data_IF_656228313857
#
_entry.id   IF_656228313857
#
_cell.length_a   1.000
_cell.length_b   1.000
_cell.length_c   1.000
_cell.angle_alpha   90.00
_cell.angle_beta   90.00
_cell.angle_gamma   90.00
#
_symmetry.space_group_name_H-M   'P 1'
#
loop_
_entity.id
_entity.type
_entity.pdbx_description
1 polymer ?
#
# COMPACT_ATOMS: atom_id res chain seq x y z
N UNK A 1 -25.11 -8.33 -13.01
CA UNK A 1 -24.71 -7.13 -11.83
C UNK A 1 -24.21 -7.88 -10.61
N UNK A 2 -23.32 -8.19 -10.17
CA UNK A 2 -22.40 -8.23 -9.26
C UNK A 2 -21.35 -7.75 -9.02
N UNK A 3 -21.09 -6.64 -8.04
CA UNK A 3 -19.98 -6.03 -7.17
C UNK A 3 -18.75 -7.04 -7.15
N UNK A 4 -18.00 -6.14 -8.22
CA UNK A 4 -16.35 -6.17 -8.33
C UNK A 4 -16.27 -5.32 -7.22
N UNK A 5 -16.32 -5.11 -5.70
CA UNK A 5 -16.03 -4.29 -5.19
C UNK A 5 -14.61 -5.14 -3.91
N UNK A 6 -14.20 -5.04 -4.28
CA UNK A 6 -12.75 -5.23 -3.27
C UNK A 6 -11.44 -5.67 -3.92
N UNK A 7 -10.57 -4.33 -4.59
CA UNK A 7 -9.06 -4.90 -4.15
C UNK A 7 -8.72 -3.59 -4.51
N UNK A 8 -9.16 -2.48 -4.48
CA UNK A 8 -8.97 -1.49 -4.15
C UNK A 8 -8.57 -0.63 -2.66
N UNK A 9 -7.83 -1.15 -2.22
CA UNK A 9 -7.13 -0.38 -0.62
C UNK A 9 -6.13 -0.98 0.05
N UNK A 10 -5.31 -0.83 -0.51
CA UNK A 10 -3.97 -0.93 0.28
C UNK A 10 -2.22 -1.13 -0.93
N UNK A 11 -2.26 -0.38 -1.53
CA UNK A 11 -1.27 0.58 -2.23
C UNK A 11 -0.40 1.77 -1.01
N UNK A 12 -0.26 0.85 -0.18
CA UNK A 12 0.49 2.27 0.52
C UNK A 12 2.32 2.20 0.39
N UNK A 13 2.29 3.34 -0.31
CA UNK A 13 3.40 3.49 -0.54
C UNK A 13 4.84 3.48 0.39
N UNK A 14 5.27 2.78 -0.01
CA UNK A 14 6.77 2.70 1.06
C UNK A 14 7.93 2.99 -0.40
N UNK A 15 7.61 4.21 -0.42
CA UNK A 15 8.42 5.11 -1.20
C UNK A 15 10.32 4.89 -0.90
N UNK A 16 10.47 3.81 -1.22
CA UNK A 16 12.13 3.81 -1.57
C UNK A 16 12.48 4.47 -2.36
N UNK A 17 12.84 5.45 -2.03
CA UNK A 17 13.66 6.92 -2.52
C UNK A 17 15.01 5.90 -3.81
N UNK A 18 14.53 5.84 -4.69
CA UNK A 18 15.35 5.78 -5.85
C UNK A 18 15.94 7.18 -6.09
N UNK A 19 17.12 6.63 -5.91
CA UNK A 19 18.24 8.41 -6.16
C UNK A 19 17.63 8.54 -8.21
N UNK A 20 16.52 9.41 -8.08
CA UNK A 20 16.57 10.04 -9.15
C UNK A 20 17.47 11.20 -9.30
N UNK A 21 18.38 11.30 -10.37
CA UNK A 21 19.25 12.52 -11.01
C UNK A 21 18.67 13.45 -10.29
N UNK A 22 19.71 14.61 -9.38
CA UNK A 22 18.84 15.93 -8.82
C UNK A 22 18.81 16.44 -10.40
N UNK A 23 17.87 16.75 -10.67
CA UNK A 23 17.28 17.88 -11.80
C UNK A 23 17.36 19.35 -11.30
N UNK A 24 17.46 20.50 -12.40
CA UNK A 24 18.16 21.19 -12.04
C UNK A 24 16.83 22.09 -11.48
N UNK A 25 16.78 22.84 -10.23
CA UNK A 25 15.35 23.29 -9.58
C UNK A 25 15.18 24.60 -10.83
N UNK A 26 13.48 24.11 -11.19
CA UNK A 26 12.67 24.87 -12.06
C UNK A 26 12.90 24.32 -13.17
N UNK A 27 12.99 22.83 -13.62
CA UNK A 27 13.12 22.56 -14.63
C UNK A 27 11.84 21.34 -15.04
N UNK A 28 10.81 21.96 -16.10
CA UNK A 28 9.69 21.01 -16.06
C UNK A 28 9.64 19.62 -16.38
N UNK A 29 9.14 18.71 -15.48
CA UNK A 29 9.78 17.36 -15.74
C UNK A 29 7.77 16.11 -15.12
N UNK A 30 8.24 14.92 -16.13
CA UNK A 30 7.23 14.14 -15.77
C UNK A 30 7.77 12.85 -14.88
N UNK A 31 7.77 12.92 -13.66
CA UNK A 31 8.12 11.62 -13.00
C UNK A 31 7.13 10.38 -13.04
N UNK A 32 7.62 8.89 -13.74
CA UNK A 32 7.20 7.46 -13.68
C UNK A 32 7.05 7.13 -12.13
N UNK A 33 6.26 7.29 -11.22
CA UNK A 33 6.70 6.42 -9.88
C UNK A 33 5.42 5.61 -9.53
N UNK A 34 6.25 4.17 -8.43
CA UNK A 34 5.88 3.07 -9.06
C UNK A 34 5.34 3.12 -7.87
N UNK A 35 4.17 2.16 -7.44
CA UNK A 35 4.09 1.58 -6.40
C UNK A 35 5.01 0.30 -6.01
N UNK A 36 5.17 -0.56 -6.76
CA UNK A 36 6.38 -1.57 -6.10
C UNK A 36 7.46 -1.72 -6.93
N UNK A 37 8.49 -1.67 -6.34
CA UNK A 37 9.97 -1.85 -7.19
C UNK A 37 9.95 -3.26 -7.63
N UNK A 38 9.04 -4.23 -7.57
CA UNK A 38 9.32 -5.92 -7.39
C UNK A 38 7.82 -6.06 -7.50
N UNK A 39 7.33 -6.94 -8.37
CA UNK A 39 6.09 -7.55 -8.65
C UNK A 39 6.15 -8.58 -8.68
N UNK A 40 5.81 -10.26 -8.81
CA UNK A 40 5.33 -11.43 -9.62
C UNK A 40 4.80 -11.58 -10.72
N UNK A 41 5.06 -12.36 -11.33
CA UNK A 41 4.62 -12.88 -12.30
C UNK A 41 2.89 -12.98 -11.85
N UNK A 42 1.74 -13.20 -12.96
CA UNK A 42 0.37 -12.44 -12.58
C UNK A 42 -0.09 -11.05 -11.76
N UNK A 43 1.29 -11.09 -10.79
CA UNK A 43 0.96 -9.48 -10.17
C UNK A 43 0.48 -8.44 -10.59
N UNK A 44 -0.26 -7.08 -10.19
CA UNK A 44 -0.35 -6.08 -10.18
C UNK A 44 0.38 -4.97 -10.05
N UNK A 45 0.43 -3.80 -10.15
CA UNK A 45 1.19 -2.58 -9.60
C UNK A 45 0.57 -1.58 -10.56
N UNK A 46 0.47 0.08 -9.70
CA UNK A 46 0.39 1.18 -10.78
C UNK A 46 1.37 1.75 -10.80
N UNK A 47 1.86 2.64 -11.86
CA UNK A 47 2.70 3.46 -12.14
C UNK A 47 1.92 4.81 -12.30
N UNK A 48 2.41 6.03 -10.79
CA UNK A 48 1.97 7.56 -11.24
C UNK A 48 2.88 8.06 -12.03
N UNK A 49 2.01 9.10 -12.37
CA UNK A 49 2.39 10.50 -13.76
C UNK A 49 2.69 11.22 -13.02
N UNK A 50 3.59 11.87 -12.66
CA UNK A 50 3.32 13.10 -11.66
C UNK A 50 4.12 14.46 -12.48
N UNK A 51 3.62 15.54 -12.48
CA UNK A 51 4.24 16.90 -12.88
C UNK A 51 4.89 17.04 -12.07
N UNK A 52 5.88 18.36 -12.30
CA UNK A 52 6.87 19.32 -11.49
C UNK A 52 6.90 20.60 -12.26
N UNK A 53 7.10 21.28 -11.71
CA UNK A 53 7.46 22.56 -12.08
C UNK A 53 6.81 23.23 -13.34
N UNK A 54 5.25 22.37 -13.50
CA UNK A 54 4.49 22.70 -14.62
C UNK A 54 4.39 24.32 -14.76
N UNK A 55 4.73 25.41 -16.01
CA UNK A 55 4.76 26.76 -16.44
C UNK A 55 3.46 26.88 -16.65
N UNK A 56 2.19 25.88 -17.06
CA UNK A 56 1.45 26.13 -17.75
C UNK A 56 1.34 25.24 -18.50
N UNK A 57 0.33 23.94 -19.09
CA UNK A 57 -0.18 23.17 -20.10
C UNK A 57 -1.76 22.80 -20.67
N UNK A 58 -1.72 23.06 -21.42
CA UNK A 58 -3.57 23.30 -21.80
C UNK A 58 -3.16 21.55 -23.11
N UNK A 59 -2.64 21.32 -23.35
CA UNK A 59 -2.61 19.78 -23.94
C UNK A 59 -0.70 18.73 -23.74
N UNK A 60 -1.01 17.98 -23.58
CA UNK A 60 -0.33 16.52 -23.56
C UNK A 60 -0.74 15.33 -24.40
N UNK A 61 0.55 15.15 -24.97
CA UNK A 61 -0.11 13.73 -25.63
C UNK A 61 2.11 13.00 -25.55
N UNK A 62 1.69 11.31 -25.36
CA UNK A 62 2.77 10.53 -25.30
C UNK A 62 1.92 9.22 -25.87
N UNK A 63 2.92 8.34 -26.00
CA UNK A 63 3.00 6.90 -25.84
C UNK A 63 4.21 6.21 -24.93
N UNK A 64 3.19 5.37 -24.49
CA UNK A 64 3.61 4.14 -23.21
C UNK A 64 5.28 3.34 -23.57
N UNK A 65 6.18 3.23 -23.89
CA UNK A 65 7.30 2.16 -23.75
C UNK A 65 7.21 1.19 -22.71
N UNK A 66 7.25 0.08 -22.79
CA UNK A 66 7.17 -1.21 -21.93
C UNK A 66 7.61 -2.70 -22.91
N UNK A 67 7.64 -3.67 -22.09
CA UNK A 67 8.04 -4.69 -22.69
C UNK A 67 6.42 -5.31 -22.54
N UNK A 68 5.89 -5.70 -23.57
CA UNK A 68 4.66 -6.49 -23.98
C UNK A 68 4.71 -8.01 -23.56
N UNK A 69 5.87 -8.46 -23.63
CA UNK A 69 5.99 -9.80 -23.16
C UNK A 69 5.96 -10.29 -22.19
N UNK A 70 6.67 -9.27 -20.87
CA UNK A 70 6.66 -9.11 -19.69
C UNK A 70 5.56 -8.79 -18.74
N UNK A 71 5.10 -7.30 -19.72
CA UNK A 71 3.66 -6.74 -19.01
C UNK A 71 2.64 -5.93 -19.74
N UNK A 72 1.44 -6.13 -19.00
CA UNK A 72 -0.08 -5.70 -19.81
C UNK A 72 -0.24 -4.58 -18.86
N UNK A 73 -0.85 -3.13 -19.50
CA UNK A 73 -1.35 -1.99 -19.21
C UNK A 73 -2.81 -2.15 -19.25
N UNK A 74 -3.25 -2.61 -18.53
CA UNK A 74 -4.94 -3.31 -17.33
C UNK A 74 -5.51 -1.93 -17.74
N UNK A 75 -5.32 -0.86 -16.64
CA UNK A 75 -6.08 0.18 -16.88
C UNK A 75 -5.04 1.46 -16.70
N UNK A 76 -5.73 2.99 -16.89
CA UNK A 76 -5.30 4.43 -17.03
C UNK A 76 -6.89 4.90 -16.44
N UNK A 77 -6.49 6.09 -15.09
CA UNK A 77 -7.07 7.15 -14.94
C UNK A 77 -6.43 8.17 -14.42
N UNK A 78 -7.72 8.95 -14.92
CA UNK A 78 -6.93 10.77 -14.58
C UNK A 78 -7.18 11.03 -13.10
N UNK A 79 -6.33 11.53 -12.68
CA UNK A 79 -6.37 12.20 -11.65
C UNK A 79 -6.05 13.62 -10.78
N UNK A 80 -5.19 15.22 -11.50
CA UNK A 80 -5.72 15.86 -11.00
C UNK A 80 -5.90 16.54 -12.67
N UNK A 81 -5.85 15.85 -13.51
CA UNK A 81 -6.42 16.01 -15.25
C UNK A 81 -7.26 15.14 -15.01
N UNK A 82 -8.54 15.34 -15.60
CA UNK A 82 -9.52 14.44 -15.90
C UNK A 82 -9.52 14.54 -17.47
N UNK A 83 -10.49 13.66 -17.91
CA UNK A 83 -10.98 13.54 -19.28
C UNK A 83 -9.80 12.94 -20.42
N UNK A 84 -8.61 12.29 -19.99
CA UNK A 84 -7.79 11.61 -20.55
C UNK A 84 -8.24 10.56 -21.73
N UNK A 85 -7.68 10.82 -22.22
CA UNK A 85 -8.29 9.52 -23.88
C UNK A 85 -7.12 8.93 -23.80
N UNK A 86 -6.98 7.62 -23.27
CA UNK A 86 -6.15 6.44 -22.88
C UNK A 86 -6.35 5.22 -24.11
N UNK A 87 -5.36 5.16 -25.51
CA UNK A 87 -5.87 3.69 -25.92
C UNK A 87 -4.98 3.11 -25.17
N UNK A 88 -5.61 1.37 -24.92
CA UNK A 88 -5.23 0.76 -23.86
C UNK A 88 -5.38 -0.84 -25.16
N UNK A 89 -4.61 -1.28 -25.10
CA UNK A 89 -4.40 -2.64 -26.49
C UNK A 89 -5.35 -3.67 -26.21
N UNK A 90 -5.40 -3.78 -25.06
CA UNK A 90 -6.50 -5.07 -24.50
C UNK A 90 -7.99 -4.50 -24.45
N UNK A 91 -7.96 -3.29 -24.95
CA UNK A 91 -10.11 -2.33 -25.06
C UNK A 91 -9.99 -2.48 -26.62
N UNK A 92 -11.09 -3.25 -26.80
CA UNK A 92 -11.61 -3.28 -28.74
C UNK A 92 -12.40 -1.79 -28.12
N UNK A 93 -12.30 -0.94 -29.15
CA UNK A 93 -13.33 0.42 -29.22
C UNK A 93 -14.43 -0.17 -29.85
N UNK A 94 -15.33 0.89 -29.58
CA UNK A 94 -16.88 0.50 -29.72
C UNK A 94 -17.57 -0.11 -31.45
N UNK A 95 -16.61 -0.37 -32.41
CA UNK A 95 -16.62 -0.56 -33.28
C UNK A 95 -15.22 -1.97 -33.26
N UNK A 96 -15.34 -2.52 -32.07
CA UNK A 96 -14.44 -4.24 -32.32
C UNK A 96 -12.89 -3.92 -32.76
N UNK A 97 -12.40 -2.89 -33.34
CA UNK A 97 -11.40 -2.75 -33.78
C UNK A 97 -10.41 -2.38 -33.30
N UNK A 98 -8.86 -3.28 -32.91
CA UNK A 98 -7.79 -2.88 -32.06
C UNK A 98 -6.94 -1.76 -32.01
N UNK A 99 -6.93 -1.00 -30.84
CA UNK A 99 -6.14 -0.12 -30.74
C UNK A 99 -4.58 -0.44 -30.81
N UNK A 100 -3.67 0.34 -31.90
CA UNK A 100 -2.80 -0.57 -32.41
C UNK A 100 -1.50 0.44 -31.91
N UNK A 101 -2.21 1.65 -30.40
CA UNK A 101 -0.83 2.42 -29.77
C UNK A 101 -1.64 2.30 -28.73
N UNK A 102 -0.83 2.06 -27.75
CA UNK A 102 -1.38 2.55 -26.32
C UNK A 102 -0.31 4.47 -25.87
N UNK A 103 -1.22 4.95 -26.40
CA UNK A 103 -1.67 6.46 -26.05
C UNK A 103 -1.91 7.38 -25.25
N UNK A 104 -1.75 8.31 -24.67
CA UNK A 104 -2.44 9.05 -23.55
C UNK A 104 -2.38 10.51 -24.54
N UNK A 105 -3.50 11.17 -24.73
CA UNK A 105 -4.04 12.18 -25.26
C UNK A 105 -5.00 13.25 -23.81
N UNK A 106 -4.73 13.91 -23.40
CA UNK A 106 -5.32 15.46 -22.77
C UNK A 106 -5.05 16.79 -23.40
N UNK A 107 -6.20 17.38 -23.73
CA UNK A 107 -6.39 18.63 -23.69
C UNK A 107 -7.46 19.56 -22.99
N UNK A 108 -7.04 20.85 -22.83
CA UNK A 108 -8.18 21.77 -22.73
C UNK A 108 -7.99 23.16 -23.20
N UNK A 109 -9.26 24.29 -23.02
CA UNK A 109 -8.63 25.04 -23.54
C UNK A 109 -7.79 26.51 -23.11
N UNK A 110 -7.71 26.02 -21.87
CA UNK A 110 -6.96 26.71 -21.26
C UNK A 110 -5.76 26.91 -20.45
N UNK A 111 -4.83 26.95 -19.30
CA UNK A 111 -3.30 26.36 -19.39
C UNK A 111 -3.88 25.96 -18.00
N UNK A 112 -3.46 24.72 -17.72
CA UNK A 112 -3.20 23.93 -16.15
C UNK A 112 -2.10 24.33 -15.58
N UNK A 113 -2.34 24.80 -14.76
CA UNK A 113 -1.12 25.23 -13.96
C UNK A 113 -0.33 24.15 -12.53
N UNK A 114 -1.12 23.05 -12.51
CA UNK A 114 -0.79 22.85 -11.15
C UNK A 114 -0.02 21.90 -11.39
N UNK A 115 1.14 21.54 -10.22
CA UNK A 115 2.35 21.29 -10.12
C UNK A 115 2.55 19.91 -8.97
N UNK A 116 3.43 19.29 -8.94
CA UNK A 116 3.62 18.22 -7.88
C UNK A 116 2.30 17.38 -7.57
N UNK A 117 2.05 17.21 -8.12
CA UNK A 117 1.03 16.34 -8.18
C UNK A 117 0.93 14.94 -9.38
N UNK A 118 -0.01 14.03 -9.50
CA UNK A 118 -0.24 12.83 -10.49
C UNK A 118 -1.67 13.43 -10.78
N UNK A 119 -0.93 13.20 -12.16
CA UNK A 119 -1.99 13.38 -13.35
C UNK A 119 -3.09 12.52 -14.25
N UNK A 120 -1.71 11.31 -14.43
CA UNK A 120 -2.53 9.92 -14.78
C UNK A 120 -1.82 8.88 -13.90
N UNK A 121 -3.11 8.18 -13.34
CA UNK A 121 -2.66 6.36 -12.41
C UNK A 121 -2.63 5.47 -13.91
N UNK A 122 -2.03 4.83 -13.70
CA UNK A 122 -1.93 3.46 -15.11
C UNK A 122 -1.82 2.20 -14.00
N UNK A 123 -2.54 1.42 -14.30
CA UNK A 123 -2.41 -0.36 -13.89
C UNK A 123 -1.86 -1.19 -14.66
N UNK A 124 -0.54 -2.02 -14.68
CA UNK A 124 0.14 -2.97 -14.84
C UNK A 124 0.18 -3.89 -14.56
N UNK A 125 -0.11 -5.42 -15.12
CA UNK A 125 -0.34 -6.84 -15.09
C UNK A 125 1.59 -7.27 -15.33
N UNK A 126 1.92 -8.04 -14.79
CA UNK A 126 3.05 -8.86 -14.64
C UNK A 126 2.29 -10.21 -15.62
N UNK A 127 2.52 -10.95 -16.65
CA UNK A 127 2.44 -11.66 -17.25
C UNK A 127 2.57 -12.88 -16.60
N UNK A 128 1.80 -13.83 -16.15
CA UNK A 128 1.98 -14.72 -15.35
C UNK A 128 3.45 -15.73 -16.66
N UNK A 129 3.30 -15.71 -17.31
CA UNK A 129 4.60 -16.42 -17.65
C UNK A 129 5.68 -15.28 -18.01
N UNK A 130 5.85 -15.02 -17.71
CA UNK A 130 7.05 -13.36 -17.33
C UNK A 130 8.13 -14.20 -16.37
N UNK A 131 9.72 -14.24 -17.06
CA UNK A 131 10.66 -14.71 -16.14
C UNK A 131 10.90 -13.89 -15.04
N UNK A 132 11.34 -14.91 -13.97
CA UNK A 132 11.49 -14.53 -12.57
C UNK A 132 13.17 -13.89 -12.93
N UNK A 133 13.48 -12.87 -11.88
CA UNK A 133 14.57 -11.89 -12.01
C UNK A 133 15.18 -10.85 -13.02
N UNK A 134 13.78 -10.60 -13.84
CA UNK A 134 13.86 -10.41 -15.22
C UNK A 134 13.85 -8.58 -14.39
N UNK A 135 14.41 -7.39 -15.45
CA UNK A 135 14.02 -6.45 -14.87
C UNK A 135 13.45 -5.84 -15.88
N UNK A 136 12.64 -5.16 -16.05
CA UNK A 136 12.19 -4.17 -16.99
C UNK A 136 11.51 -2.90 -16.49
N UNK A 137 11.37 -2.10 -17.90
CA UNK A 137 11.89 -0.79 -17.65
C UNK A 137 10.33 -0.09 -18.44
N UNK A 138 9.57 1.37 -18.03
CA UNK A 138 8.18 1.82 -18.15
C UNK A 138 9.07 2.86 -18.45
N UNK A 139 8.18 3.51 -19.56
CA UNK A 139 9.07 4.75 -20.25
C UNK A 139 7.72 5.67 -20.97
N UNK A 140 7.95 6.81 -21.58
CA UNK A 140 7.11 7.05 -22.35
C UNK A 140 7.79 7.87 -23.49
N UNK A 141 7.20 7.68 -24.67
CA UNK A 141 8.03 8.61 -25.90
C UNK A 141 7.07 9.20 -26.90
N UNK A 142 7.13 10.04 -27.87
CA UNK A 142 6.90 11.05 -28.36
C UNK A 142 5.93 11.84 -27.73
N UNK A 143 6.58 12.48 -26.40
CA UNK A 143 6.01 13.38 -25.79
C UNK A 143 5.91 15.01 -26.24
N UNK A 144 4.59 15.32 -26.33
CA UNK A 144 4.48 16.60 -27.08
C UNK A 144 3.50 17.56 -26.05
N UNK A 145 3.68 18.60 -25.96
CA UNK A 145 2.95 19.27 -24.61
C UNK A 145 3.35 20.51 -24.95
N UNK A 146 1.98 20.95 -24.79
CA UNK A 146 1.46 22.82 -25.42
C UNK A 146 0.82 23.32 -24.58
N UNK A 147 0.95 24.60 -24.62
CA UNK A 147 0.34 25.76 -23.45
C UNK A 147 -0.76 26.45 -24.63
N UNK A 148 -1.95 26.78 -24.31
CA UNK A 148 -3.45 27.65 -24.77
C UNK A 148 -2.55 28.30 -25.74
N UNK A 149 -1.38 28.75 -26.15
CA UNK A 149 -1.31 29.69 -27.36
C UNK A 149 -0.73 28.87 -28.50
N UNK A 150 -0.46 27.46 -28.22
CA UNK A 150 -0.37 26.43 -28.90
C UNK A 150 1.29 26.44 -29.32
N UNK A 151 1.81 27.02 -28.08
CA UNK A 151 3.39 27.13 -28.11
C UNK A 151 3.86 25.40 -27.21
N UNK A 152 4.90 24.99 -28.02
CA UNK A 152 5.62 23.50 -27.25
C UNK A 152 6.23 24.71 -25.70
N UNK A 153 5.64 23.44 -24.99
CA UNK A 153 6.32 23.21 -23.76
C UNK A 153 7.26 22.26 -23.07
N UNK A 154 9.00 22.35 -23.01
CA UNK A 154 9.30 21.96 -23.23
C UNK A 154 9.72 20.87 -21.62
N UNK A 155 9.65 19.57 -21.75
CA UNK A 155 9.74 19.06 -20.23
C UNK A 155 10.12 18.09 -20.62
N UNK A 156 11.34 16.95 -19.53
CA UNK A 156 12.01 15.82 -19.28
C UNK A 156 10.87 15.25 -18.63
N UNK A 157 10.87 13.92 -19.22
CA UNK A 157 10.50 12.51 -18.81
C UNK A 157 11.37 11.86 -17.77
N UNK A 158 11.08 10.85 -16.96
CA UNK A 158 12.06 9.78 -16.55
C UNK A 158 11.50 8.62 -16.96
N UNK A 159 12.14 7.68 -17.16
CA UNK A 159 11.94 6.04 -16.65
C UNK A 159 11.32 5.38 -15.14
N UNK A 160 10.65 4.54 -14.91
CA UNK A 160 10.69 3.64 -13.68
C UNK A 160 11.15 2.01 -14.20
N UNK A 161 11.81 1.37 -13.46
CA UNK A 161 12.19 0.11 -13.51
C UNK A 161 11.70 -1.11 -12.01
N UNK A 162 10.54 -1.54 -13.17
CA UNK A 162 10.29 -2.63 -11.63
C UNK A 162 10.94 -4.52 -12.04
N UNK A 163 11.27 -5.06 -11.04
CA UNK A 163 11.94 -6.21 -11.09
C UNK A 163 10.56 -7.56 -11.29
N UNK A 164 10.77 -8.61 -11.78
CA UNK A 164 9.82 -9.40 -11.59
C UNK A 164 10.50 -10.33 -10.75
N UNK A 165 10.29 -10.52 -9.51
CA UNK A 165 10.56 -11.61 -8.56
C UNK A 165 9.46 -12.46 -8.27
N UNK A 166 9.38 -13.27 -7.27
CA UNK A 166 8.65 -14.27 -6.04
C UNK A 166 8.66 -12.66 -5.12
N UNK A 167 7.28 -12.49 -4.54
CA UNK A 167 7.20 -12.03 -3.57
C UNK A 167 8.01 -12.63 -1.89
N UNK A 168 8.55 -12.36 -1.73
CA UNK A 168 8.95 -12.58 -0.31
C UNK A 168 8.31 -12.96 0.59
N UNK A 169 8.23 -14.34 1.22
CA UNK A 169 7.33 -14.94 1.85
C UNK A 169 6.83 -14.36 3.03
N UNK A 170 6.06 -13.97 3.60
CA UNK A 170 5.28 -13.11 4.86
C UNK A 170 6.07 -13.81 6.05
N UNK A 171 7.14 -12.99 6.79
CA UNK A 171 7.66 -13.33 7.61
C UNK A 171 6.68 -12.65 9.31
N UNK A 172 6.18 -13.53 10.04
CA UNK A 172 5.21 -13.31 10.87
C UNK A 172 6.64 -13.77 12.71
N UNK A 173 6.72 -12.53 13.51
CA UNK A 173 7.54 -12.53 14.61
C UNK A 173 6.55 -12.12 15.39
N UNK A 174 6.40 -12.97 16.32
CA UNK A 174 5.85 -12.69 17.84
C UNK A 174 6.78 -11.86 18.63
N UNK A 175 5.90 -11.25 19.13
CA UNK A 175 6.68 -10.09 20.33
C UNK A 175 7.14 -10.64 21.54
N UNK A 176 6.63 -12.18 21.62
CA UNK A 176 6.85 -13.36 23.07
C UNK A 176 7.19 -14.27 22.50
N UNK A 177 8.56 -14.39 23.26
CA UNK A 177 9.02 -16.29 22.90
C UNK A 177 8.00 -17.07 24.24
N UNK A 178 7.67 -16.82 24.90
CA UNK A 178 6.17 -17.12 25.97
C UNK A 178 5.15 -17.36 25.35
N UNK A 179 5.29 -17.28 24.01
CA UNK A 179 3.72 -17.37 23.29
C UNK A 179 3.47 -19.32 22.98
N UNK A 180 2.10 -19.81 23.94
CA UNK A 180 2.40 -21.49 24.03
C UNK A 180 1.41 -21.54 23.11
N UNK A 181 0.59 -21.01 21.85
CA UNK A 181 0.01 -21.16 21.00
C UNK A 181 1.09 -21.65 19.45
N UNK A 182 0.30 -22.09 18.11
CA UNK A 182 1.10 -22.35 17.37
C UNK A 182 0.58 -21.05 16.06
N UNK A 183 1.32 -21.16 15.24
CA UNK A 183 0.61 -20.07 13.76
C UNK A 183 1.03 -20.39 12.82
N UNK A 184 0.13 -20.57 11.50
CA UNK A 184 1.10 -20.67 10.24
C UNK A 184 0.54 -19.56 9.31
N UNK A 185 1.59 -19.25 8.96
CA UNK A 185 1.48 -18.70 7.54
C UNK A 185 0.89 -19.21 6.03
N UNK A 186 0.14 -18.86 5.35
CA UNK A 186 0.13 -19.32 4.02
C UNK A 186 -0.60 -18.24 3.14
N UNK A 187 0.29 -17.44 1.79
CA UNK A 187 -0.03 -16.34 1.43
C UNK A 187 0.10 -15.31 2.67
N UNK A 188 -0.63 -14.16 2.17
CA UNK A 188 -0.79 -13.08 3.07
C UNK A 188 -1.96 -13.64 4.29
N UNK A 189 -2.15 -14.26 4.56
CA UNK A 189 -3.04 -14.93 5.93
C UNK A 189 -2.08 -15.88 7.20
N UNK A 190 -2.56 -15.43 8.16
CA UNK A 190 -2.10 -15.98 9.73
C UNK A 190 -2.89 -16.30 10.23
N UNK A 191 -2.96 -17.73 10.24
CA UNK A 191 -3.56 -18.09 11.26
C UNK A 191 -3.03 -18.43 12.23
N UNK A 192 -3.93 -18.45 13.47
CA UNK A 192 -3.39 -18.58 14.93
C UNK A 192 -4.07 -19.13 15.68
N UNK A 193 -3.30 -19.99 16.30
CA UNK A 193 -4.17 -20.92 16.96
C UNK A 193 -3.71 -20.86 18.47
N UNK A 194 -4.63 -20.23 19.39
CA UNK A 194 -3.59 -19.74 20.70
C UNK A 194 -5.14 -19.62 21.81
N UNK A 195 -4.72 -20.27 22.94
CA UNK A 195 -5.48 -20.12 24.15
C UNK A 195 -6.05 -18.04 24.33
N UNK A 196 -5.04 -17.13 24.39
CA UNK A 196 -5.45 -15.76 24.41
C UNK A 196 -5.52 -14.86 23.45
N UNK A 197 -6.31 -14.12 23.39
CA UNK A 197 -6.84 -13.31 22.50
C UNK A 197 -5.49 -12.60 21.97
N UNK A 198 -5.23 -12.57 20.56
CA UNK A 198 -3.88 -12.29 19.50
C UNK A 198 -4.33 -10.98 18.99
N UNK A 199 -2.95 -10.08 18.23
CA UNK A 199 -3.26 -9.34 17.06
C UNK A 199 -2.41 -9.86 16.14
N UNK A 200 -2.51 -9.56 15.02
CA UNK A 200 -1.57 -9.95 14.00
C UNK A 200 -1.22 -8.18 13.40
N UNK A 201 -0.60 -7.75 13.42
CA UNK A 201 -0.20 -6.33 12.74
C UNK A 201 0.99 -6.55 11.77
N UNK A 202 0.90 -5.29 10.74
CA UNK A 202 1.81 -5.22 9.91
C UNK A 202 2.57 -3.48 10.53
N UNK A 203 3.47 -2.39 9.91
CA UNK A 203 4.10 -1.25 9.64
C UNK A 203 3.11 -0.85 8.39
N UNK A 204 2.56 0.08 8.96
CA UNK A 204 2.31 1.41 8.31
C UNK A 204 2.69 2.71 8.62
N UNK A 205 3.08 3.38 7.68
CA UNK A 205 3.35 5.20 8.25
C UNK A 205 3.79 5.06 9.91
N UNK A 206 5.19 4.06 9.46
CA UNK A 206 5.75 4.00 11.32
C UNK A 206 5.32 3.53 12.64
N UNK A 207 3.77 3.03 12.39
CA UNK A 207 2.72 2.06 13.38
C UNK A 207 2.53 0.88 12.95
N UNK A 208 2.06 0.27 13.93
CA UNK A 208 1.20 -0.61 13.51
C UNK A 208 -0.13 -0.83 13.48
N UNK A 209 -0.40 -1.21 12.29
CA UNK A 209 -2.08 -1.12 11.63
C UNK A 209 -2.47 -3.02 11.81
N UNK A 210 -3.23 -3.16 12.91
CA UNK A 210 -3.79 -4.44 12.93
C UNK A 210 -4.71 -4.96 11.90
N UNK A 211 -4.19 -6.20 11.57
CA UNK A 211 -5.10 -6.93 10.19
C UNK A 211 -6.36 -7.23 10.62
N UNK A 212 -7.73 -7.49 9.61
CA UNK A 212 -8.87 -8.07 10.03
C UNK A 212 -8.59 -9.45 10.26
N UNK A 213 -9.11 -10.14 11.16
CA UNK A 213 -9.47 -11.15 12.11
C UNK A 213 -10.84 -11.77 11.64
N UNK A 214 -11.18 -13.46 11.31
CA UNK A 214 -12.08 -14.10 11.00
C UNK A 214 -11.67 -15.38 12.14
N UNK A 215 -12.81 -15.47 12.92
CA UNK A 215 -12.55 -16.16 13.79
C UNK A 215 -13.12 -17.86 13.07
N UNK A 216 -12.18 -18.95 13.46
CA UNK A 216 -12.66 -20.51 12.90
C UNK A 216 -12.32 -21.37 14.00
N UNK A 217 -13.29 -21.54 14.70
CA UNK A 217 -13.10 -22.57 15.81
C UNK A 217 -12.75 -21.80 16.94
N UNK A 218 -11.78 -22.66 17.15
CA UNK A 218 -10.53 -22.06 18.11
C UNK A 218 -8.82 -21.57 17.79
N UNK A 219 -9.38 -20.82 16.19
CA UNK A 219 -8.69 -20.04 15.79
C UNK A 219 -8.93 -18.88 15.19
N UNK A 220 -7.87 -18.21 15.04
CA UNK A 220 -8.44 -16.74 13.95
C UNK A 220 -7.38 -17.18 12.96
N UNK A 221 -7.96 -16.23 11.92
CA UNK A 221 -7.17 -15.79 10.43
C UNK A 221 -6.96 -14.47 10.46
N UNK A 222 -5.72 -14.08 10.39
CA UNK A 222 -5.95 -12.45 9.81
C UNK A 222 -5.14 -12.52 8.46
N UNK A 223 -5.97 -11.77 7.46
CA UNK A 223 -5.09 -11.75 6.40
C UNK A 223 -4.74 -10.03 5.95
N UNK A 224 -3.73 -10.30 5.92
CA UNK A 224 -3.00 -9.24 5.60
C UNK A 224 -2.86 -8.78 4.28
N UNK A 225 -2.42 -7.22 3.82
CA UNK A 225 -2.39 -6.95 2.38
C UNK A 225 -1.40 -7.45 1.49
N UNK A 226 -1.80 -7.23 0.22
CA UNK A 226 -0.89 -7.52 -0.65
C UNK A 226 0.49 -7.14 -0.58
N UNK A 227 1.50 -7.36 -0.40
CA UNK A 227 3.00 -6.60 -0.27
C UNK A 227 3.03 -6.30 0.82
N UNK A 228 3.00 -6.65 1.90
CA UNK A 228 3.43 -7.02 3.02
C UNK A 228 4.13 -8.38 3.12
N UNK A 229 5.59 -7.70 3.69
CA UNK A 229 6.15 -8.91 3.68
C UNK A 229 6.83 -9.20 5.29
N UNK A 230 6.41 -8.43 6.13
CA UNK A 230 6.66 -8.62 7.80
C UNK A 230 5.64 -8.08 8.65
N UNK A 231 5.05 -8.96 9.94
CA UNK A 231 4.61 -8.78 10.44
C UNK A 231 4.68 -9.37 11.93
N UNK A 232 4.16 -8.51 12.86
CA UNK A 232 4.36 -9.07 14.10
C UNK A 232 3.01 -10.06 14.73
N UNK A 233 3.11 -10.65 15.91
CA UNK A 233 2.21 -11.64 16.78
C UNK A 233 2.32 -11.04 17.86
N UNK A 234 0.91 -10.29 18.46
CA UNK A 234 1.33 -9.72 20.29
C UNK A 234 0.11 -10.69 20.54
N UNK A 235 0.04 -10.98 21.98
CA UNK A 235 -0.96 -11.33 22.80
C UNK A 235 -1.42 -9.86 22.89
N UNK A 236 -2.69 -9.82 22.62
CA UNK A 236 -3.83 -8.55 23.42
C UNK A 236 -3.62 -8.26 24.54
N UNK A 237 -3.25 -6.97 24.55
CA UNK A 237 -3.28 -6.94 26.40
C UNK A 237 -1.74 -7.44 26.76
N UNK A 238 -0.66 -8.04 26.67
CA UNK A 238 0.54 -7.78 27.22
C UNK A 238 1.56 -6.68 26.57
N UNK A 239 1.50 -5.72 27.63
CA UNK A 239 2.21 -4.68 27.22
C UNK A 239 3.76 -4.80 27.79
N UNK A 240 4.05 -5.89 28.65
CA UNK A 240 5.47 -6.04 28.56
C UNK A 240 6.03 -6.86 28.03
N UNK A 241 5.33 -7.99 27.35
CA UNK A 241 5.79 -8.70 26.32
C UNK A 241 6.01 -10.31 27.08
N UNK A 242 6.26 -10.49 27.96
CA UNK A 242 6.19 -11.19 29.21
C UNK A 242 4.99 -12.93 29.02
N UNK A 243 4.17 -12.69 28.04
CA UNK A 243 3.40 -13.65 27.54
C UNK A 243 2.31 -13.42 28.14
N UNK A 244 1.96 -12.90 29.07
CA UNK A 244 0.93 -13.05 30.52
C UNK A 244 -0.31 -11.68 30.35
N UNK A 245 -1.30 -12.07 30.36
CA UNK A 245 -1.89 -10.25 30.44
C UNK A 245 -2.45 -10.41 31.84
N UNK A 246 -2.03 -9.40 32.96
CA UNK A 246 -1.67 -9.19 34.19
C UNK A 246 -2.13 -7.30 34.75
N UNK A 247 -2.71 -7.08 36.09
CA UNK A 247 -2.37 -6.00 36.47
C UNK A 247 -1.17 -5.30 36.21
N UNK A 248 -0.13 -5.75 36.01
CA UNK A 248 1.05 -5.47 35.47
C UNK A 248 1.47 -3.96 34.32
N UNK A 249 -0.01 -5.18 33.22
CA UNK A 249 0.17 -4.32 31.81
C UNK A 249 -0.90 -3.25 31.99
N UNK A 250 -1.11 -2.89 32.70
CA UNK A 250 -2.36 -1.78 32.90
C UNK A 250 -2.15 -0.74 33.94
N UNK A 251 -1.23 -0.85 34.62
CA UNK A 251 -0.16 0.29 35.26
C UNK A 251 0.56 0.66 34.26
N UNK A 252 1.31 -0.01 32.79
CA UNK A 252 1.94 0.28 32.02
C UNK A 252 0.99 1.38 31.58
N UNK A 253 -0.14 1.02 31.03
CA UNK A 253 -0.91 2.02 30.34
C UNK A 253 -1.15 3.21 31.14
N UNK A 254 -0.91 2.95 32.72
CA UNK A 254 -1.75 3.85 32.96
C UNK A 254 -0.42 5.02 33.46
N UNK A 255 0.51 4.42 33.25
CA UNK A 255 1.65 5.25 33.32
C UNK A 255 2.08 5.86 32.19
N UNK A 256 1.61 5.24 31.08
CA UNK A 256 1.35 6.12 29.76
C UNK A 256 0.95 7.09 29.28
N UNK A 257 -0.52 6.97 29.94
CA UNK A 257 -1.41 8.22 29.74
C UNK A 257 -1.25 9.40 30.45
N UNK A 258 -0.48 9.12 31.55
CA UNK A 258 -0.16 10.29 32.58
C UNK A 258 0.86 10.94 32.07
N UNK A 259 1.87 10.73 30.71
CA UNK A 259 3.59 10.52 30.74
C UNK A 259 4.24 10.44 31.20
N UNK A 260 4.17 9.19 32.26
CA UNK A 260 5.57 8.73 32.99
C UNK A 260 6.41 7.89 32.25
N UNK A 261 6.12 7.16 31.03
CA UNK A 261 7.07 6.41 30.57
C UNK A 261 6.36 6.46 28.97
N UNK A 262 7.41 6.19 28.09
CA UNK A 262 6.51 5.96 26.91
C UNK A 262 6.57 4.38 26.20
N UNK A 263 5.94 3.74 25.68
CA UNK A 263 5.84 2.48 24.85
C UNK A 263 6.59 2.05 23.82
N UNK A 264 7.36 1.15 23.51
CA UNK A 264 7.50 0.27 21.84
C UNK A 264 6.20 0.73 20.97
N UNK A 265 6.80 0.62 19.90
CA UNK A 265 5.40 0.44 18.86
C UNK A 265 4.61 -0.93 19.22
N UNK A 266 5.59 -2.24 19.39
CA UNK A 266 5.17 -3.55 19.92
C UNK A 266 3.95 -3.18 21.31
N UNK A 267 4.62 -2.33 22.19
CA UNK A 267 3.81 -2.70 23.07
C UNK A 267 2.72 -1.48 23.38
N UNK A 268 2.52 -0.51 22.59
CA UNK A 268 1.67 0.69 21.92
C UNK A 268 0.77 -0.22 21.53
N UNK A 269 0.51 -1.53 20.27
CA UNK A 269 -0.14 -2.34 19.64
C UNK A 269 -0.59 -3.39 20.49
N UNK A 270 0.08 -3.86 21.38
CA UNK A 270 -0.52 -4.74 22.18
C UNK A 270 -1.70 -3.95 23.28
N UNK A 271 -1.17 -3.01 23.83
CA UNK A 271 -1.70 -2.07 24.61
C UNK A 271 -3.07 -1.17 24.23
N UNK A 272 -3.47 -1.13 23.07
CA UNK A 272 -4.39 -0.78 22.19
C UNK A 272 -5.45 -2.16 22.18
N UNK A 273 -5.94 -2.60 23.56
CA UNK A 273 -7.41 -3.64 23.54
C UNK A 273 -8.48 -3.27 22.93
N UNK A 274 -9.40 -1.87 22.84
CA UNK A 274 -10.15 -1.39 22.19
C UNK A 274 -9.89 -1.37 20.91
N UNK A 275 -9.17 -1.32 19.82
CA UNK A 275 -8.65 -1.41 18.95
C UNK A 275 -9.03 0.05 17.72
N UNK A 276 -9.39 1.17 18.63
CA UNK A 276 -9.52 2.88 18.44
C UNK A 276 -8.12 3.06 17.73
N UNK A 277 -6.76 2.20 17.64
CA UNK A 277 -5.92 2.77 17.65
C UNK A 277 -5.17 3.88 18.50
N UNK A 278 -5.49 4.12 19.51
CA UNK A 278 -5.09 4.84 20.74
C UNK A 278 -5.01 3.83 22.01
N UNK A 279 -4.10 4.49 22.67
CA UNK A 279 -3.95 3.83 23.76
C UNK A 279 -4.19 4.58 25.50
N UNK A 280 -5.29 4.42 26.14
CA UNK A 280 -6.23 5.32 27.16
C UNK A 280 -6.47 4.46 28.02
N UNK A 281 -7.22 5.00 29.14
CA UNK A 281 -7.11 4.20 30.54
C UNK A 281 -8.37 3.73 30.55
N UNK A 282 -9.33 3.42 29.32
CA UNK A 282 -10.48 2.22 28.83
C UNK A 282 -9.56 1.13 28.89
N UNK A 283 -8.67 1.24 27.77
CA UNK A 283 -7.81 0.53 28.00
C UNK A 283 -7.43 -0.71 29.13
N UNK A 284 -7.08 -0.06 29.85
CA UNK A 284 -6.20 -0.08 31.26
C UNK A 284 -7.11 -0.71 32.13
N UNK A 285 -8.41 -0.28 31.62
CA UNK A 285 -9.30 -0.82 32.63
C UNK A 285 -10.26 -2.36 32.27
N UNK A 286 -10.08 -2.23 30.93
CA UNK A 286 -10.27 -3.83 30.11
C UNK A 286 -9.51 -4.91 30.68
N UNK A 287 -8.03 -4.55 30.54
CA UNK A 287 -7.55 -6.03 30.90
C UNK A 287 -7.62 -5.87 32.28
N UNK A 288 -7.77 -5.10 33.34
CA UNK A 288 -8.21 -5.67 34.61
C UNK A 288 -9.46 -6.10 34.87
N UNK A 289 -10.51 -5.58 34.06
CA UNK A 289 -11.44 -6.12 34.20
C UNK A 289 -11.20 -7.81 33.61
N UNK A 290 -10.15 -8.13 32.32
CA UNK A 290 -10.22 -9.61 32.05
C UNK A 290 -9.31 -10.18 33.24
N UNK A 291 -8.69 -9.58 33.81
CA UNK A 291 -7.40 -10.22 34.79
C UNK A 291 -8.62 -11.01 35.94
N UNK A 292 -9.25 -9.78 36.75
CA UNK A 292 -10.32 -10.70 37.65
C UNK A 292 -11.67 -11.67 37.32
N UNK A 293 -11.43 -11.53 35.84
CA UNK A 293 -12.60 -12.54 35.05
C UNK A 293 -13.85 -11.86 35.36
N UNK A 294 -13.89 -9.92 34.48
CA UNK A 294 -15.19 -9.76 34.96
C UNK A 294 -15.52 -9.56 33.59
N UNK A 295 -14.49 -10.07 32.72
CA UNK A 295 -14.92 -10.07 31.41
C UNK A 295 -14.58 -11.62 31.04
N UNK A 296 -14.80 -12.41 30.24
CA UNK A 296 -14.76 -13.75 29.24
C UNK A 296 -13.52 -13.44 28.01
N UNK A 297 -13.74 -12.28 27.20
CA UNK A 297 -12.77 -11.65 26.68
C UNK A 297 -12.13 -10.04 26.33
N UNK A 298 -11.20 -10.34 26.02
CA UNK A 298 -10.70 -8.16 25.91
C UNK A 298 -11.73 -7.71 25.26
N UNK A 299 -12.11 -8.36 24.62
CA UNK A 299 -13.18 -7.82 22.85
C UNK A 299 -14.64 -7.64 23.82
N UNK A 300 -15.43 -7.76 24.37
CA UNK A 300 -16.41 -7.83 25.28
C UNK A 300 -16.33 -6.85 25.64
N UNK A 301 -15.95 -5.28 26.07
CA UNK A 301 -16.08 -4.39 27.31
C UNK A 301 -16.58 -3.45 25.67
N UNK A 302 -17.67 -2.69 25.95
CA UNK A 302 -18.35 -1.78 24.92
C UNK A 302 -18.85 -1.57 26.48
#
# INVERSE_FOLDING_TARGET
MKKIWSILMAAMILCLAVSVPSLAEGTPTLELRLSASSVQPGGEFTVELVIHNNPGIAGIRFAFQYDETLLQLTDANGQSLTDWEVGIKAKQDETGEKVDRENAVWAQGENWTGSDCCILRLTFRVLENAPMDTVTTIGITGLDIMNASLQEVPFTATSATVTIQEEPPLSVTPSSSALSGTYTVSGQVVTVTYDKPCKVGYLSGGKYVAAPAVASGSSYAFTLPDGITEAILVVKGDVNGDGKIKAGDASLIQKYVVHKITLTNEAFFAADVTGDGKVKAGDATNILKYVVHKASTLDDIS
#
